data_IF_732570157064
#
_entry.id   IF_732570157064
#
_cell.length_a   1.000
_cell.length_b   1.000
_cell.length_c   1.000
_cell.angle_alpha   90.00
_cell.angle_beta   90.00
_cell.angle_gamma   90.00
#
_symmetry.space_group_name_H-M   'P 1'
#
loop_
_entity.id
_entity.type
_entity.pdbx_description
1 polymer ?
#
# COMPACT_ATOMS: atom_id res chain seq x y z
N UNK A 1 -3.93 18.20 -20.46
CA UNK A 1 -4.41 17.00 -20.32
C UNK A 1 -5.62 16.10 -19.17
N UNK A 2 -6.45 15.43 -19.48
CA UNK A 2 -7.45 15.24 -18.46
C UNK A 2 -6.77 14.49 -17.06
N UNK A 3 -6.97 14.35 -16.25
CA UNK A 3 -6.69 13.97 -14.60
C UNK A 3 -7.55 11.89 -14.99
N UNK A 4 -6.10 11.46 -15.35
CA UNK A 4 -6.40 10.09 -15.34
C UNK A 4 -6.51 9.29 -14.20
N UNK A 5 -5.75 9.96 -12.72
CA UNK A 5 -5.65 9.08 -11.76
C UNK A 5 -6.99 8.68 -11.07
N UNK A 6 -7.95 9.39 -11.04
CA UNK A 6 -9.23 9.76 -9.98
C UNK A 6 -9.99 8.38 -10.68
N UNK A 7 -10.17 8.00 -12.11
CA UNK A 7 -10.40 6.55 -12.42
C UNK A 7 -9.49 5.33 -12.36
N UNK A 8 -8.41 5.62 -12.78
CA UNK A 8 -7.59 4.91 -12.19
C UNK A 8 -7.39 4.14 -10.66
N UNK A 9 -7.46 5.07 -10.08
CA UNK A 9 -7.58 4.75 -8.47
C UNK A 9 -8.35 3.90 -8.22
N UNK A 10 -9.91 4.19 -8.71
CA UNK A 10 -10.98 3.48 -8.18
C UNK A 10 -11.38 2.51 -9.46
N UNK A 11 -10.58 1.80 -10.66
CA UNK A 11 -10.58 0.31 -11.08
C UNK A 11 -9.79 -0.28 -10.02
N UNK A 12 -8.62 -0.14 -9.83
CA UNK A 12 -7.88 -0.28 -8.30
C UNK A 12 -8.94 -0.92 -7.09
N UNK A 13 -9.94 -0.02 -6.79
CA UNK A 13 -10.74 -0.28 -5.92
C UNK A 13 -11.66 -1.40 -6.41
N UNK A 14 -12.35 -0.76 -7.22
CA UNK A 14 -13.31 -2.19 -8.02
C UNK A 14 -12.81 -3.75 -8.48
N UNK A 15 -11.30 -3.27 -8.60
CA UNK A 15 -10.48 -4.73 -8.58
C UNK A 15 -10.60 -5.49 -7.32
N UNK A 16 -10.00 -4.74 -6.17
CA UNK A 16 -9.79 -5.61 -5.10
C UNK A 16 -10.84 -5.86 -4.05
N UNK A 17 -12.08 -4.72 -4.27
CA UNK A 17 -13.35 -5.10 -3.63
C UNK A 17 -14.56 -5.78 -3.86
N UNK A 18 -14.29 -5.58 -5.17
CA UNK A 18 -15.83 -6.24 -5.90
C UNK A 18 -15.31 -7.39 -6.88
N UNK A 19 -14.19 -7.64 -7.58
CA UNK A 19 -14.27 -8.39 -7.98
C UNK A 19 -13.09 -9.46 -7.68
N UNK A 20 -12.49 -8.86 -6.55
CA UNK A 20 -10.89 -10.19 -5.45
C UNK A 20 -10.31 -10.22 -6.38
N UNK A 21 -9.95 -9.19 -7.28
CA UNK A 21 -9.00 -9.57 -8.43
C UNK A 21 -7.32 -8.42 -7.73
N UNK A 22 -6.61 -8.80 -6.98
CA UNK A 22 -5.32 -8.98 -6.36
C UNK A 22 -4.79 -8.26 -7.76
N UNK A 23 -4.32 -9.27 -8.54
CA UNK A 23 -3.53 -9.29 -9.28
C UNK A 23 -3.64 -7.62 -10.53
N UNK A 24 -4.83 -7.74 -10.88
CA UNK A 24 -5.37 -6.09 -12.11
C UNK A 24 -5.35 -4.91 -10.39
N UNK A 25 -5.70 -5.35 -9.47
CA UNK A 25 -5.65 -4.48 -8.62
C UNK A 25 -4.35 -3.55 -8.26
N UNK A 26 -3.63 -4.36 -8.44
CA UNK A 26 -2.11 -4.39 -8.46
C UNK A 26 -1.42 -3.62 -9.91
N UNK A 27 -1.85 -3.93 -10.79
CA UNK A 27 -1.89 -3.20 -11.98
C UNK A 27 -1.89 -1.65 -12.07
N UNK A 28 -3.69 -1.35 -11.15
CA UNK A 28 -3.98 -0.27 -11.19
C UNK A 28 -3.17 0.72 -10.28
N UNK A 29 -3.41 0.19 -9.13
CA UNK A 29 -2.17 0.89 -7.94
C UNK A 29 -0.92 1.27 -8.50
N UNK A 30 -0.14 0.68 -9.15
CA UNK A 30 1.24 0.65 -9.75
C UNK A 30 1.10 1.77 -10.87
N UNK A 31 -0.25 2.04 -11.80
CA UNK A 31 -0.19 2.91 -12.97
C UNK A 31 -0.83 4.09 -12.31
N UNK A 32 -1.61 4.31 -11.24
CA UNK A 32 -2.14 5.21 -10.28
C UNK A 32 -0.96 5.83 -10.16
N UNK A 33 0.30 5.16 -9.32
CA UNK A 33 1.14 5.52 -8.59
C UNK A 33 2.63 6.35 -9.89
N UNK A 34 2.59 5.64 -11.03
CA UNK A 34 3.15 6.32 -11.80
C UNK A 34 2.23 7.94 -12.35
N UNK A 35 1.48 7.68 -12.34
CA UNK A 35 0.74 9.21 -12.73
C UNK A 35 0.44 10.19 -11.67
N UNK A 36 0.26 9.74 -10.37
CA UNK A 36 0.53 10.78 -9.15
C UNK A 36 2.06 11.28 -9.28
N UNK A 37 2.55 10.44 -9.51
CA UNK A 37 4.21 10.64 -9.24
C UNK A 37 4.66 12.32 -10.50
N UNK A 38 4.30 12.39 -11.46
CA UNK A 38 4.54 13.02 -12.84
C UNK A 38 4.01 14.45 -12.23
N UNK A 39 2.78 14.54 -11.25
CA UNK A 39 2.17 16.12 -11.08
C UNK A 39 2.63 16.07 -9.60
N UNK A 40 2.20 17.38 -9.38
CA UNK A 40 2.50 18.39 -8.10
C UNK A 40 1.19 18.12 -7.52
N UNK A 41 1.08 17.27 -5.98
CA UNK A 41 0.13 17.15 -5.05
C UNK A 41 -0.60 17.57 -5.11
N UNK A 42 -0.51 19.10 -5.12
CA UNK A 42 -1.50 20.30 -5.10
C UNK A 42 -2.13 20.64 -6.43
N UNK A 43 -1.95 19.45 -7.21
CA UNK A 43 -2.89 19.78 -8.43
C UNK A 43 -3.80 18.38 -8.66
N UNK A 44 -3.33 17.45 -7.57
CA UNK A 44 -3.99 16.54 -7.15
C UNK A 44 -5.70 16.40 -6.34
N UNK A 45 -6.54 16.17 -6.63
CA UNK A 45 -7.96 16.33 -5.50
C UNK A 45 -7.41 15.60 -4.15
N UNK A 46 -7.57 15.71 -2.79
CA UNK A 46 -7.76 15.34 -1.72
C UNK A 46 -8.11 14.44 -1.70
N UNK A 47 -9.58 13.73 -2.05
CA UNK A 47 -9.99 12.76 -2.16
C UNK A 47 -9.37 11.89 -2.79
N UNK A 48 -8.61 12.17 -4.02
CA UNK A 48 -7.83 10.68 -4.63
C UNK A 48 -6.83 10.65 -4.23
N UNK A 49 -6.05 11.69 -3.76
CA UNK A 49 -4.56 11.37 -2.81
C UNK A 49 -4.97 10.50 -1.76
N UNK A 50 -5.77 10.90 -1.04
CA UNK A 50 -6.15 10.11 0.61
C UNK A 50 -6.88 8.64 -0.25
N UNK A 51 -7.60 8.23 -0.86
CA UNK A 51 -8.10 7.33 -1.93
C UNK A 51 -6.88 6.26 -2.15
N UNK A 52 -5.56 6.82 -3.11
CA UNK A 52 -4.92 6.56 -3.27
C UNK A 52 -3.72 6.11 -2.34
N UNK A 53 -3.36 6.70 -1.33
CA UNK A 53 -2.31 6.03 -0.17
C UNK A 53 -3.18 5.09 0.42
N UNK A 54 -4.78 4.86 0.84
CA UNK A 54 -5.20 3.96 1.51
C UNK A 54 -5.25 2.28 0.59
N UNK A 55 -5.46 2.61 -0.84
CA UNK A 55 -5.69 1.21 -1.57
C UNK A 55 -4.09 1.07 -1.97
N UNK A 56 -3.32 1.71 -1.93
CA UNK A 56 -1.44 1.74 -2.24
C UNK A 56 -1.60 0.65 -0.72
N UNK A 57 -1.60 0.99 0.92
CA UNK A 57 -1.73 0.72 1.41
C UNK A 57 -2.55 -0.85 1.44
N UNK A 58 -3.46 -1.47 1.44
CA UNK A 58 -4.19 -2.25 1.33
C UNK A 58 -4.00 -3.42 0.51
N UNK A 59 -3.72 -3.00 -0.96
CA UNK A 59 -3.40 -3.90 -2.07
C UNK A 59 -2.04 -4.61 -2.07
N UNK A 60 -1.20 -3.71 -1.51
CA UNK A 60 0.34 -3.96 -1.37
C UNK A 60 0.12 -4.97 -0.12
N UNK A 61 -0.79 -5.05 0.90
CA UNK A 61 -0.42 -5.79 2.18
C UNK A 61 -1.45 -7.08 1.54
N UNK A 62 -2.08 -7.35 0.89
CA UNK A 62 -3.05 -8.44 0.22
C UNK A 62 -2.27 -9.18 -1.26
N UNK A 63 -1.45 -8.55 -1.39
CA UNK A 63 -0.53 -9.24 -2.43
C UNK A 63 0.61 -9.59 -1.81
N UNK A 64 1.17 -9.50 -0.62
CA UNK A 64 2.26 -9.75 0.45
C UNK A 64 1.71 -11.26 1.30
N UNK A 65 0.30 -11.31 1.11
CA UNK A 65 -0.20 -12.23 2.74
C UNK A 65 -0.81 -13.64 1.72
N UNK A 66 -0.28 -13.13 0.03
CA UNK A 66 -1.37 -14.08 -0.86
C UNK A 66 -0.67 -15.62 -0.88
N UNK A 67 -1.14 -16.40 -0.34
CA UNK A 67 -0.97 -17.89 -0.87
C UNK A 67 -0.40 -18.23 -1.96
N UNK A 68 -1.12 -17.49 -2.73
CA UNK A 68 -0.86 -18.12 -4.52
C UNK A 68 0.46 -17.11 -5.32
N UNK A 69 1.10 -18.11 -5.29
CA UNK A 69 2.91 -17.71 -5.21
C UNK A 69 3.04 -16.64 -6.84
N UNK A 70 1.77 -16.55 -7.72
CA UNK A 70 2.01 -15.89 -8.56
C UNK A 70 1.71 -14.23 -8.44
N UNK A 71 0.96 -14.27 -7.28
CA UNK A 71 0.00 -13.01 -6.58
C UNK A 71 1.31 -12.81 -5.83
N UNK A 72 1.53 -13.36 -5.01
CA UNK A 72 2.68 -12.69 -4.13
C UNK A 72 4.40 -12.49 -4.77
N UNK A 73 4.18 -13.14 -6.16
CA UNK A 73 5.63 -12.82 -6.93
C UNK A 73 5.71 -11.42 -8.07
N UNK A 74 4.35 -11.11 -7.60
CA UNK A 74 4.40 -9.80 -8.51
C UNK A 74 5.20 -9.11 -7.74
N UNK A 75 5.41 -8.46 -6.55
CA UNK A 75 6.31 -7.37 -5.43
C UNK A 75 6.31 -7.80 -4.40
N UNK A 76 8.08 -8.27 -4.75
CA UNK A 76 8.85 -8.52 -3.63
C UNK A 76 8.86 -7.46 -2.61
N UNK A 77 8.79 -6.32 -2.66
CA UNK A 77 8.70 -4.88 -1.84
C UNK A 77 7.29 -5.00 -1.60
N UNK A 78 6.57 -5.52 -1.48
CA UNK A 78 4.83 -5.34 -1.41
C UNK A 78 4.53 -5.37 0.41
N UNK A 79 5.39 -5.90 0.91
CA UNK A 79 5.45 -5.47 2.82
C UNK A 79 5.54 -3.73 2.54
N UNK A 80 6.61 -3.54 1.84
CA UNK A 80 7.24 -2.26 2.23
C UNK A 80 6.63 -0.94 1.70
N UNK A 81 6.13 -1.43 0.64
CA UNK A 81 5.18 -0.36 -0.32
C UNK A 81 3.27 -0.43 0.70
N UNK A 82 3.41 -1.34 1.40
CA UNK A 82 1.92 -1.72 2.35
C UNK A 82 2.18 -0.03 3.16
N UNK A 83 2.97 -0.54 3.46
CA UNK A 83 3.38 0.42 5.11
C UNK A 83 3.65 1.68 4.74
N UNK A 84 4.54 2.22 3.68
CA UNK A 84 5.09 3.28 2.93
C UNK A 84 3.40 4.00 3.20
N UNK A 85 2.45 3.23 2.05
CA UNK A 85 1.20 3.76 1.58
C UNK A 85 0.38 4.00 2.89
N UNK A 86 -0.23 3.65 4.02
CA UNK A 86 -0.68 3.43 5.23
C UNK A 86 0.23 4.70 5.67
N UNK A 87 1.49 5.10 6.09
CA UNK A 87 1.93 6.31 6.74
C UNK A 87 1.58 7.22 6.08
N UNK A 88 1.65 7.50 4.08
CA UNK A 88 1.87 8.42 3.29
C UNK A 88 -0.07 8.88 3.90
N UNK A 89 -0.75 7.84 3.81
CA UNK A 89 -2.00 8.00 4.12
C UNK A 89 -2.20 8.97 5.46
N UNK A 90 -1.85 8.58 6.44
CA UNK A 90 -1.71 8.94 7.63
C UNK A 90 -1.15 10.44 8.12
N UNK A 91 0.50 10.53 7.06
CA UNK A 91 0.67 12.11 7.27
C UNK A 91 -0.10 12.83 6.49
N UNK A 92 -0.45 12.73 5.15
CA UNK A 92 -1.36 13.26 4.34
C UNK A 92 -2.60 14.09 5.31
N UNK A 93 -3.34 13.32 6.11
CA UNK A 93 -4.63 13.34 6.42
C UNK A 93 -5.07 14.15 7.47
N UNK A 94 -3.64 14.15 8.28
CA UNK A 94 -3.43 14.77 9.36
C UNK A 94 -2.75 16.67 8.82
N UNK A 95 -2.04 16.23 7.55
CA UNK A 95 -1.95 17.83 7.01
C UNK A 95 -2.88 18.75 6.73
N UNK A 96 -4.06 17.72 6.17
CA UNK A 96 -4.90 18.47 5.32
C UNK A 96 -6.35 19.09 6.52
N UNK A 97 -5.94 18.26 7.92
CA UNK A 97 -7.49 17.87 8.35
C UNK A 97 -8.47 17.66 8.15
N UNK A 98 -8.29 16.39 7.43
CA UNK A 98 -9.30 15.43 7.05
C UNK A 98 -9.05 14.10 6.92
N UNK A 99 -9.72 13.35 7.75
CA UNK A 99 -9.35 11.61 8.05
C UNK A 99 -10.31 11.15 7.46
N UNK A 100 -10.44 10.66 6.05
CA UNK A 100 -11.59 9.74 5.68
C UNK A 100 -10.82 8.54 5.21
N UNK A 101 -10.03 7.97 5.33
CA UNK A 101 -9.06 6.55 5.57
C UNK A 101 -8.07 6.57 6.59
N UNK A 102 -7.92 7.75 7.48
CA UNK A 102 -7.05 7.41 8.92
C UNK A 102 -7.53 6.18 9.87
N UNK A 103 -8.70 6.24 10.01
CA UNK A 103 -9.50 4.78 10.71
C UNK A 103 -8.46 3.59 10.29
N UNK A 104 -9.72 3.55 8.89
CA UNK A 104 -9.24 2.14 8.14
C UNK A 104 -7.90 1.42 8.37
N UNK A 105 -6.83 2.51 8.23
CA UNK A 105 -5.48 2.38 7.88
C UNK A 105 -4.90 2.20 9.47
N UNK A 106 -5.10 2.65 10.79
CA UNK A 106 -5.33 2.57 12.06
C UNK A 106 -5.34 1.10 12.07
N UNK A 107 -6.90 0.14 11.64
CA UNK A 107 -6.88 -1.13 11.72
C UNK A 107 -6.05 -1.88 11.13
N UNK A 108 -5.37 -1.42 9.67
CA UNK A 108 -4.40 -2.41 9.42
C UNK A 108 -3.46 -2.42 9.74
N UNK A 109 -2.45 -1.26 9.88
CA UNK A 109 -1.00 -1.18 11.12
C UNK A 109 -0.61 -2.18 11.65
N UNK A 110 -1.63 -2.46 12.72
CA UNK A 110 -1.11 -4.08 13.78
C UNK A 110 -0.92 -4.87 13.02
N UNK A 111 -1.63 -5.54 11.77
CA UNK A 111 -0.95 -6.66 10.70
C UNK A 111 0.04 -6.77 9.85
N UNK A 112 0.10 -4.87 9.28
CA UNK A 112 1.79 -4.79 8.87
C UNK A 112 2.75 -4.73 9.94
N UNK A 113 2.69 -4.26 11.40
CA UNK A 113 3.48 -4.64 12.33
C UNK A 113 3.93 -5.86 12.35
N UNK A 114 2.83 -6.97 12.61
CA UNK A 114 3.07 -8.38 12.54
C UNK A 114 3.88 -8.80 11.47
N UNK A 115 3.58 -8.68 10.48
CA UNK A 115 4.40 -9.34 9.45
C UNK A 115 5.47 -9.16 9.29
N UNK A 116 5.97 -7.98 9.71
CA UNK A 116 7.37 -7.52 9.81
C UNK A 116 8.06 -8.11 10.55
N UNK A 117 7.90 -8.45 11.83
CA UNK A 117 7.80 -9.05 13.29
C UNK A 117 8.23 -10.70 12.50
N UNK A 118 6.96 -11.36 12.20
CA UNK A 118 7.45 -12.52 11.34
C UNK A 118 8.32 -12.42 10.27
N UNK A 119 8.43 -11.50 9.08
CA UNK A 119 9.98 -11.79 8.46
C UNK A 119 11.04 -11.66 9.33
N UNK A 120 11.00 -10.72 9.82
CA UNK A 120 12.26 -10.46 10.70
C UNK A 120 12.68 -11.69 11.77
N UNK A 121 11.84 -11.87 12.08
CA UNK A 121 12.02 -13.43 13.32
C UNK A 121 12.51 -14.59 12.17
N UNK A 122 12.17 -14.86 10.71
CA UNK A 122 12.02 -15.64 9.81
C UNK A 122 13.39 -15.36 9.26
N UNK A 123 14.20 -14.34 8.90
CA UNK A 123 14.79 -13.47 8.30
C UNK A 123 16.25 -14.02 10.11
N UNK A 124 16.15 -13.95 10.91
CA UNK A 124 17.05 -14.52 12.05
C UNK A 124 17.39 -15.89 12.05
N UNK A 125 16.61 -16.33 11.68
CA UNK A 125 16.43 -17.72 11.87
C UNK A 125 17.69 -18.60 10.69
N UNK A 126 17.71 -17.67 9.38
CA UNK A 126 18.15 -17.74 8.44
C UNK A 126 19.24 -16.89 8.69
N UNK A 127 19.80 -16.55 9.67
CA UNK A 127 21.45 -16.42 9.97
C UNK A 127 21.52 -14.50 8.89
N UNK A 128 20.23 -14.00 8.38
CA UNK A 128 20.12 -13.00 8.30
C UNK A 128 19.77 -11.49 8.98
N UNK A 129 20.97 -12.04 9.74
CA UNK A 129 20.38 -11.05 11.32
C UNK A 129 20.64 -9.25 11.34
N UNK A 130 21.23 -8.67 9.46
CA UNK A 130 20.95 -7.20 9.53
C UNK A 130 19.61 -7.49 8.97
N UNK A 131 19.57 -8.19 8.52
CA UNK A 131 17.73 -8.18 7.39
C UNK A 131 16.82 -8.23 8.35
N UNK A 132 16.90 -9.40 9.82
CA UNK A 132 16.14 -9.02 10.94
C UNK A 132 16.07 -7.77 11.77
N UNK A 133 17.32 -7.28 11.91
CA UNK A 133 17.43 -5.98 12.83
C UNK A 133 16.22 -4.80 11.99
N UNK A 134 16.94 -4.86 10.60
CA UNK A 134 16.09 -3.58 9.82
C UNK A 134 13.99 -3.78 9.77
N UNK A 135 13.88 -4.85 10.22
CA UNK A 135 12.64 -5.30 9.93
C UNK A 135 11.99 -5.16 11.22
N UNK A 136 12.78 -5.62 12.31
CA UNK A 136 12.38 -4.89 13.96
C UNK A 136 12.38 -3.27 13.62
N UNK A 137 13.13 -2.69 13.66
CA UNK A 137 12.98 -1.16 13.56
C UNK A 137 12.05 -0.45 12.70
N UNK A 138 11.16 -0.92 11.67
CA UNK A 138 10.09 -0.58 11.28
C UNK A 138 9.29 0.00 11.82
#
# INVERSE_FOLDING_TARGET
MMAQEGPVISSAVIAVERNNDIAEAKKYIDEAQQIISTKPKSEISSKNLSKFYYHKGLINFRVYNSEDPAIKGLDPQALDKAAEGFRQLIDYEKEIGKERYTDDAKQQIPYVANAYAQRGINKSTNEDFQGAYEDFLY
#
